data_IF_998600115256
#
_entry.id   IF_998600115256
#
_cell.length_a   1.000
_cell.length_b   1.000
_cell.length_c   1.000
_cell.angle_alpha   90.00
_cell.angle_beta   90.00
_cell.angle_gamma   90.00
#
_symmetry.space_group_name_H-M   'P 1'
#
loop_
_entity.id
_entity.type
_entity.pdbx_description
1 polymer ?
#
# COMPACT_ATOMS: atom_id res chain seq x y z
N UNK A 1 46.84 8.35 20.79
CA UNK A 1 45.75 9.52 20.30
C UNK A 1 44.55 9.12 20.66
N UNK A 2 44.58 9.74 21.25
CA UNK A 2 43.10 9.83 22.15
C UNK A 2 42.09 10.89 21.79
N UNK A 3 41.05 11.18 22.42
CA UNK A 3 40.15 12.39 21.91
C UNK A 3 39.32 12.37 20.48
N UNK A 4 37.97 12.25 20.47
CA UNK A 4 36.56 12.57 21.34
C UNK A 4 35.42 12.78 20.47
N UNK A 5 34.78 12.09 21.20
CA UNK A 5 33.31 12.60 21.83
C UNK A 5 32.06 13.64 20.89
N UNK A 6 31.27 12.84 20.75
CA UNK A 6 29.99 13.62 21.05
C UNK A 6 28.38 12.81 20.57
N UNK A 7 28.37 11.87 21.66
CA UNK A 7 26.51 11.61 21.62
C UNK A 7 25.95 12.77 21.71
N UNK A 8 25.05 12.70 20.63
CA UNK A 8 23.45 13.61 21.09
C UNK A 8 22.17 13.03 21.03
N UNK A 9 22.21 12.96 22.48
CA UNK A 9 20.81 12.55 23.34
C UNK A 9 20.51 13.77 22.77
N UNK A 10 19.08 13.51 22.18
CA UNK A 10 18.40 14.62 21.91
C UNK A 10 17.20 14.55 22.62
N UNK A 11 17.56 15.00 24.26
CA UNK A 11 16.57 15.35 25.18
C UNK A 11 15.64 16.46 24.55
N UNK A 12 14.53 15.64 23.99
CA UNK A 12 13.13 16.46 23.30
C UNK A 12 12.37 16.81 24.37
N UNK A 13 13.06 18.00 25.17
CA UNK A 13 12.23 18.63 26.30
C UNK A 13 10.51 18.94 26.23
N UNK A 14 9.49 17.93 26.55
CA UNK A 14 8.45 18.36 26.18
C UNK A 14 7.82 19.85 26.34
N UNK A 15 7.54 20.83 25.58
CA UNK A 15 7.16 22.27 25.87
C UNK A 15 5.60 21.82 25.11
N UNK A 16 4.35 22.18 25.88
CA UNK A 16 3.14 22.29 26.11
C UNK A 16 2.55 23.41 25.23
N UNK A 17 2.51 22.96 23.47
CA UNK A 17 1.68 24.13 22.47
C UNK A 17 2.61 23.92 21.49
N UNK A 18 3.26 23.30 21.47
CA UNK A 18 4.67 23.08 19.84
C UNK A 18 3.55 22.40 19.07
N UNK A 19 2.98 22.72 18.30
CA UNK A 19 2.55 21.56 16.90
C UNK A 19 3.11 20.52 16.40
N UNK A 20 3.21 19.62 16.87
CA UNK A 20 4.44 18.34 16.06
C UNK A 20 4.16 18.91 14.49
N UNK A 21 5.41 19.05 13.77
CA UNK A 21 5.59 19.60 12.69
C UNK A 21 5.12 17.93 11.80
N UNK A 22 4.24 17.99 10.63
CA UNK A 22 3.98 16.65 10.31
C UNK A 22 5.48 15.67 9.64
N UNK A 23 5.74 14.50 10.08
CA UNK A 23 6.73 13.65 9.80
C UNK A 23 6.78 13.71 8.35
N UNK A 24 8.02 14.31 8.18
CA UNK A 24 8.26 14.59 6.68
C UNK A 24 8.55 12.61 6.27
N UNK A 25 7.75 12.20 5.23
CA UNK A 25 7.88 11.00 4.91
C UNK A 25 8.71 11.04 3.85
N UNK A 26 10.34 10.02 4.67
CA UNK A 26 11.05 9.51 4.02
C UNK A 26 11.14 9.27 2.85
N UNK A 27 11.43 9.52 1.59
CA UNK A 27 11.57 8.94 0.18
C UNK A 27 12.49 7.75 0.47
N UNK A 28 12.10 6.29 0.51
CA UNK A 28 12.44 5.13 0.08
C UNK A 28 13.61 5.06 -0.59
N UNK A 29 14.90 4.51 -0.11
CA UNK A 29 16.12 4.99 -0.54
C UNK A 29 16.46 4.10 -1.99
N UNK A 30 15.41 3.61 -2.39
CA UNK A 30 15.14 3.19 -3.72
C UNK A 30 13.41 3.96 -4.76
N UNK A 31 13.98 4.81 -5.46
CA UNK A 31 13.19 5.85 -6.15
C UNK A 31 13.50 4.58 -7.40
N UNK A 32 12.48 3.91 -7.59
CA UNK A 32 12.85 3.78 -8.83
C UNK A 32 11.79 4.91 -10.38
N UNK A 33 12.56 5.01 -11.28
CA UNK A 33 12.31 5.85 -12.36
C UNK A 33 10.94 5.09 -12.61
N UNK A 34 9.48 5.84 -12.17
CA UNK A 34 8.00 5.75 -12.69
C UNK A 34 8.04 4.69 -14.05
N UNK A 35 8.52 5.17 -14.76
CA UNK A 35 9.03 5.09 -16.31
C UNK A 35 9.37 2.89 -16.52
N UNK A 36 9.76 2.80 -15.60
CA UNK A 36 10.23 0.68 -15.46
C UNK A 36 9.37 0.56 -14.59
N UNK A 37 8.34 1.11 -14.24
CA UNK A 37 7.25 0.00 -13.40
C UNK A 37 6.54 -0.26 -14.19
N UNK A 38 5.67 -1.39 -13.92
CA UNK A 38 4.83 -2.09 -14.78
C UNK A 38 3.73 -2.62 -13.72
N UNK A 39 2.16 -1.62 -13.77
CA UNK A 39 0.96 -2.56 -13.72
C UNK A 39 1.17 -4.07 -13.70
N UNK A 40 0.96 -4.61 -12.28
CA UNK A 40 0.88 -6.30 -12.21
C UNK A 40 -0.10 -5.98 -11.21
N UNK A 41 -0.97 -7.89 -11.22
CA UNK A 41 -1.54 -7.77 -10.35
C UNK A 41 -0.98 -9.25 -9.53
N UNK A 42 -0.77 -9.05 -8.06
CA UNK A 42 -0.45 -10.05 -7.26
C UNK A 42 -1.36 -11.57 -7.41
N UNK A 43 -0.76 -12.92 -8.09
CA UNK A 43 -1.68 -13.55 -8.05
C UNK A 43 -0.90 -14.92 -6.73
N UNK A 44 -0.04 -15.12 -6.29
CA UNK A 44 0.58 -15.56 -4.90
C UNK A 44 1.67 -14.93 -3.94
N UNK A 45 1.47 -15.39 -2.51
CA UNK A 45 2.66 -15.01 -2.11
C UNK A 45 3.75 -15.99 -1.49
N UNK A 46 4.17 -16.40 -1.43
CA UNK A 46 5.21 -18.15 -0.49
C UNK A 46 6.24 -17.55 0.15
N UNK A 47 6.71 -18.22 1.03
CA UNK A 47 7.71 -17.65 2.02
C UNK A 47 8.56 -18.52 2.01
N UNK A 48 9.84 -18.30 1.73
CA UNK A 48 10.72 -19.28 1.94
C UNK A 48 12.46 -18.54 2.33
N UNK A 49 13.12 -19.25 3.11
CA UNK A 49 14.48 -18.85 3.72
C UNK A 49 13.83 -17.72 4.55
N UNK A 50 13.24 -17.40 5.08
CA UNK A 50 12.68 -16.04 6.30
C UNK A 50 12.59 -14.92 5.37
N UNK A 51 12.42 -14.70 3.39
CA UNK A 51 11.82 -13.62 2.42
C UNK A 51 10.14 -14.28 2.07
N UNK A 52 9.71 -12.96 1.55
CA UNK A 52 8.50 -12.98 0.85
C UNK A 52 8.39 -12.97 -0.76
N UNK A 53 8.16 -14.33 -1.03
CA UNK A 53 8.38 -14.09 -2.53
C UNK A 53 7.36 -14.23 -3.38
N UNK A 54 6.54 -13.33 -4.51
CA UNK A 54 5.52 -12.77 -5.06
C UNK A 54 5.58 -13.91 -6.44
N UNK A 55 4.12 -13.97 -7.03
CA UNK A 55 3.97 -14.14 -8.01
C UNK A 55 2.91 -13.53 -8.66
N UNK A 56 3.22 -12.56 -10.24
CA UNK A 56 2.46 -11.70 -10.37
C UNK A 56 2.15 -11.64 -12.13
N UNK A 57 0.78 -11.34 -12.12
CA UNK A 57 0.30 -11.07 -13.59
C UNK A 57 0.75 -9.75 -13.91
N UNK A 58 1.74 -9.34 -14.81
CA UNK A 58 2.57 -7.89 -16.05
C UNK A 58 1.08 -7.84 -16.93
N UNK A 59 0.91 -6.46 -16.58
CA UNK A 59 0.33 -5.62 -17.63
C UNK A 59 0.56 -4.92 -18.44
N UNK A 60 0.16 -4.78 -19.59
CA UNK A 60 1.31 -3.67 -20.53
C UNK A 60 0.70 -2.08 -20.17
N UNK A 61 -0.55 -1.68 -19.72
CA UNK A 61 -0.95 -0.61 -19.29
C UNK A 61 0.03 0.20 -19.00
N UNK A 62 -0.12 1.70 -19.95
CA UNK A 62 0.49 2.73 -20.13
C UNK A 62 2.12 2.65 -20.20
N UNK A 63 2.32 1.51 -20.60
CA UNK A 63 3.86 1.38 -21.33
C UNK A 63 4.36 1.87 -22.86
N UNK A 64 4.90 2.40 -23.03
CA UNK A 64 5.41 2.83 -24.23
C UNK A 64 5.48 1.74 -25.23
N UNK A 65 4.79 1.86 -26.71
CA UNK A 65 5.12 1.01 -27.44
C UNK A 65 6.31 0.07 -27.72
N UNK A 66 7.55 0.56 -27.54
CA UNK A 66 8.69 0.23 -27.50
C UNK A 66 9.13 -0.99 -26.60
N UNK A 67 8.01 -1.10 -25.57
CA UNK A 67 8.50 -1.72 -23.95
C UNK A 67 7.16 -2.63 -23.73
N UNK A 68 6.10 -3.02 -24.53
CA UNK A 68 4.86 -3.71 -25.05
C UNK A 68 5.09 -5.34 -24.73
N UNK A 69 5.00 -6.08 -23.99
CA UNK A 69 5.81 -7.48 -24.30
C UNK A 69 4.19 -8.27 -25.11
N UNK A 70 5.05 -8.68 -25.66
CA UNK A 70 3.90 -9.56 -26.70
C UNK A 70 2.94 -10.29 -26.20
N UNK A 71 2.06 -10.14 -26.89
CA UNK A 71 0.83 -10.74 -26.81
C UNK A 71 0.92 -12.43 -25.96
N UNK A 72 1.52 -13.11 -27.05
CA UNK A 72 1.96 -14.99 -26.42
C UNK A 72 3.22 -14.62 -25.22
N UNK A 73 3.33 -13.00 -24.63
CA UNK A 73 4.51 -12.95 -23.94
C UNK A 73 3.67 -12.11 -22.08
N UNK A 74 2.79 -12.26 -21.89
CA UNK A 74 1.65 -12.26 -21.01
C UNK A 74 2.68 -12.90 -19.58
N UNK A 75 3.42 -12.56 -19.19
CA UNK A 75 4.41 -13.41 -18.49
C UNK A 75 4.25 -13.32 -16.88
N UNK A 76 3.80 -14.32 -16.20
CA UNK A 76 3.38 -14.80 -14.86
C UNK A 76 4.81 -14.62 -14.61
N UNK A 77 5.23 -13.68 -13.77
CA UNK A 77 6.47 -13.36 -13.10
C UNK A 77 6.34 -14.42 -11.84
N UNK A 78 7.31 -15.19 -11.67
CA UNK A 78 7.38 -15.66 -10.30
C UNK A 78 9.04 -15.56 -9.58
N UNK A 79 8.72 -15.66 -8.22
CA UNK A 79 9.92 -15.35 -7.60
C UNK A 79 10.48 -13.96 -7.34
N UNK A 80 9.19 -13.42 -7.37
CA UNK A 80 9.57 -11.32 -7.43
C UNK A 80 9.46 -11.22 -6.14
N UNK A 81 10.99 -10.33 -5.06
CA UNK A 81 11.08 -10.14 -4.01
C UNK A 81 10.34 -8.97 -3.40
N UNK A 82 9.59 -8.72 -2.06
CA UNK A 82 8.85 -7.73 -1.80
C UNK A 82 9.34 -6.44 -1.83
N UNK A 83 10.75 -5.95 -1.69
CA UNK A 83 11.43 -4.66 -2.12
C UNK A 83 11.27 -4.07 -3.99
N UNK A 84 10.91 -5.17 -4.86
CA UNK A 84 10.62 -5.07 -6.29
C UNK A 84 9.36 -4.57 -6.53
N UNK A 85 8.25 -4.49 -5.01
CA UNK A 85 6.82 -4.63 -5.87
C UNK A 85 6.46 -3.06 -4.96
N UNK A 86 5.69 -2.20 -5.45
CA UNK A 86 5.18 -1.19 -5.62
C UNK A 86 3.68 -1.40 -4.95
N UNK A 87 3.51 -1.23 -3.78
CA UNK A 87 1.91 -1.83 -3.32
C UNK A 87 1.54 -0.27 -3.72
N UNK A 88 0.52 0.09 -4.34
CA UNK A 88 -0.42 0.85 -4.43
C UNK A 88 -1.81 0.59 -4.18
N UNK A 89 -2.19 1.81 -3.01
CA UNK A 89 -3.52 1.34 -2.57
C UNK A 89 -4.93 2.19 -3.23
N UNK A 90 -5.67 1.00 -4.05
CA UNK A 90 -6.42 1.35 -5.00
C UNK A 90 -7.76 1.97 -3.87
N UNK A 91 -8.72 3.12 -3.77
CA UNK A 91 -9.62 3.55 -3.09
C UNK A 91 -10.77 2.50 -3.20
N UNK A 92 -10.94 2.05 -2.01
CA UNK A 92 -12.21 1.04 -2.27
C UNK A 92 -11.68 -0.66 -1.59
N UNK A 93 -10.19 -0.29 -1.43
CA UNK A 93 -9.45 -1.39 -2.07
C UNK A 93 -8.55 -2.13 -0.51
N UNK A 94 -8.29 -0.92 0.28
CA UNK A 94 -7.57 -1.64 1.76
C UNK A 94 -8.61 -2.14 2.23
N UNK A 95 -7.65 -2.51 3.80
CA UNK A 95 -8.24 -3.39 5.25
C UNK A 95 -9.59 -3.19 5.18
N UNK A 96 -9.48 -1.47 5.63
CA UNK A 96 -11.16 -1.51 5.80
C UNK A 96 -11.77 -1.86 5.05
N UNK A 97 -12.25 -2.08 3.64
CA UNK A 97 -13.16 -2.30 2.64
C UNK A 97 -13.02 -3.86 2.83
N UNK A 98 -12.41 -4.56 2.92
CA UNK A 98 -12.96 -6.08 3.32
C UNK A 98 -14.37 -6.17 3.74
N UNK A 99 -14.85 -7.13 3.23
CA UNK A 99 -15.94 -7.68 3.43
C UNK A 99 -16.42 -8.42 5.05
N UNK A 100 -15.34 -8.49 5.62
CA UNK A 100 -15.19 -9.13 7.10
C UNK A 100 -14.48 -8.43 7.94
N UNK A 101 -13.69 -7.19 7.22
CA UNK A 101 -12.78 -6.15 8.31
C UNK A 101 -14.23 -5.71 9.62
N UNK A 102 -13.30 -5.39 10.27
CA UNK A 102 -14.40 -4.56 11.28
C UNK A 102 -15.20 -3.83 11.60
N UNK A 103 -16.54 -3.88 10.77
CA UNK A 103 -17.43 -3.56 10.86
C UNK A 103 -18.41 -3.90 11.40
N UNK A 104 -19.10 -3.79 12.36
CA UNK A 104 -19.97 -4.12 13.11
C UNK A 104 -21.62 -3.85 12.16
N UNK A 105 -22.35 -4.25 11.54
CA UNK A 105 -22.99 -3.88 11.01
C UNK A 105 -24.20 -3.08 12.08
N UNK A 106 -24.35 -1.80 11.85
CA UNK A 106 -25.24 -1.25 12.60
C UNK A 106 -26.59 -1.25 11.91
N UNK A 107 -27.68 -2.50 12.85
CA UNK A 107 -28.96 -2.95 12.48
C UNK A 107 -29.67 -1.57 13.28
N UNK A 108 -30.29 -0.94 12.44
CA UNK A 108 -31.29 0.60 12.82
C UNK A 108 -32.44 -0.41 13.19
N UNK A 109 -33.26 -0.18 13.64
CA UNK A 109 -34.72 -0.49 14.06
C UNK A 109 -35.70 -0.18 12.85
N UNK A 110 -36.32 -0.36 12.23
CA UNK A 110 -37.41 0.01 11.42
C UNK A 110 -37.94 1.30 11.46
N UNK A 111 -38.57 1.13 12.67
CA UNK A 111 -39.37 2.20 12.99
C UNK A 111 -38.79 3.78 12.89
N UNK A 112 -36.84 3.81 13.50
CA UNK A 112 -36.49 4.88 13.02
C UNK A 112 -36.37 5.69 11.37
N UNK A 113 -36.81 4.78 10.59
CA UNK A 113 -36.90 5.57 9.15
C UNK A 113 -37.93 6.19 9.18
N UNK A 114 -37.76 7.65 8.52
CA UNK A 114 -38.77 7.96 8.00
C UNK A 114 -40.02 7.42 7.14
N UNK A 115 -41.42 7.41 6.86
CA UNK A 115 -41.85 6.59 6.26
C UNK A 115 -42.07 6.85 4.97
N UNK A 116 -41.70 8.18 4.72
CA UNK A 116 -41.38 8.45 3.65
C UNK A 116 -40.40 8.16 2.91
N UNK A 117 -39.10 7.93 3.28
CA UNK A 117 -37.76 7.19 2.81
C UNK A 117 -38.18 5.22 2.48
N UNK A 118 -39.12 4.83 2.83
CA UNK A 118 -39.17 3.32 2.53
C UNK A 118 -40.51 3.62 1.58
N UNK A 119 -40.01 2.85 0.51
CA UNK A 119 -40.77 2.29 -0.62
C UNK A 119 -42.18 1.74 -0.40
N UNK A 120 -43.24 2.75 -0.15
CA UNK A 120 -44.37 2.21 0.26
C UNK A 120 -44.95 1.68 -1.33
N UNK A 121 -44.85 0.15 -0.64
CA UNK A 121 -45.15 -0.45 -2.38
C UNK A 121 -46.52 -0.61 -2.05
#
# INVERSE_FOLDING_TARGET
>A
NDEDDDGKEDDDKNIPGKKKSPKKWNKPRYTFENEYLRPCVILSRQRRNGYDLYSAYMMNDNVAVSHMLNEEEQKIVTHIPRYAIIFTEKPYKSNQHLKKTFRKEMGFPDDMWPSNWMDME
#
